data_IF_206682158370
#
_entry.id   IF_206682158370
#
_cell.length_a   1.000
_cell.length_b   1.000
_cell.length_c   1.000
_cell.angle_alpha   90.00
_cell.angle_beta   90.00
_cell.angle_gamma   90.00
#
_symmetry.space_group_name_H-M   'P 1'
#
loop_
_entity.id
_entity.type
_entity.pdbx_description
1 polymer ?
#
# COMPACT_ATOMS: atom_id res chain seq x y z
N UNK A 1 -14.69 13.91 4.44
CA UNK A 1 -14.99 12.88 4.98
C UNK A 1 -15.14 12.70 6.33
N UNK A 2 -16.19 11.30 7.02
CA UNK A 2 -15.91 11.64 8.66
C UNK A 2 -14.99 10.48 8.94
N UNK A 3 -13.56 11.42 8.98
CA UNK A 3 -12.43 10.52 9.31
C UNK A 3 -11.48 11.39 10.68
N UNK A 4 -11.23 10.49 11.48
CA UNK A 4 -10.66 11.48 12.40
C UNK A 4 -9.15 10.67 12.61
N UNK A 5 -8.64 9.51 12.18
CA UNK A 5 -7.08 9.25 12.15
C UNK A 5 -6.75 8.92 10.74
N UNK A 6 -6.01 9.59 10.44
CA UNK A 6 -4.88 8.69 8.67
C UNK A 6 -4.03 8.11 9.14
N UNK A 7 -3.97 6.68 9.12
CA UNK A 7 -2.15 6.18 8.98
C UNK A 7 -1.49 5.81 7.46
N UNK A 8 -0.65 5.90 7.56
CA UNK A 8 0.39 5.05 6.61
C UNK A 8 1.08 4.09 6.86
N UNK A 9 1.64 2.91 7.01
CA UNK A 9 2.10 1.83 7.39
C UNK A 9 3.29 1.72 5.53
N UNK A 10 4.44 1.98 5.82
CA UNK A 10 5.74 1.28 4.74
C UNK A 10 5.77 0.00 5.65
N UNK A 11 5.39 -1.07 4.48
CA UNK A 11 5.22 -2.45 5.56
C UNK A 11 6.67 -3.62 4.74
N UNK A 12 7.30 -4.00 5.45
CA UNK A 12 8.59 -5.35 5.11
C UNK A 12 8.01 -6.45 6.37
N UNK A 13 7.97 -7.37 5.58
CA UNK A 13 8.33 -8.89 6.17
C UNK A 13 9.00 -8.36 7.34
N UNK A 14 10.23 -7.80 7.73
CA UNK A 14 11.17 -7.76 9.06
C UNK A 14 9.88 -6.92 9.83
N UNK A 15 9.26 -7.11 10.95
CA UNK A 15 9.02 -6.42 11.56
C UNK A 15 9.41 -5.33 12.42
N UNK A 16 10.60 -4.71 12.45
CA UNK A 16 11.29 -4.04 13.04
C UNK A 16 11.93 -2.70 11.65
N UNK A 17 11.42 -3.14 10.38
CA UNK A 17 11.50 -2.30 9.60
C UNK A 17 9.96 -1.32 8.98
N UNK A 18 8.84 -1.98 9.78
CA UNK A 18 7.47 -1.67 9.63
C UNK A 18 7.74 -0.33 10.32
N UNK A 19 7.33 1.24 9.63
CA UNK A 19 7.22 2.26 10.38
C UNK A 19 5.93 2.54 9.73
N UNK A 20 5.62 3.32 10.57
CA UNK A 20 4.21 4.20 10.43
C UNK A 20 4.35 5.78 10.40
N UNK A 21 3.43 6.60 9.92
CA UNK A 21 2.99 7.81 9.94
C UNK A 21 1.66 7.93 10.09
N UNK A 22 1.63 8.79 11.31
CA UNK A 22 0.05 9.15 11.45
C UNK A 22 -0.39 10.32 11.65
N UNK A 23 -1.63 10.65 11.39
CA UNK A 23 -2.58 12.18 11.52
C UNK A 23 -3.55 12.46 11.96
N UNK A 24 -3.74 12.76 12.93
CA UNK A 24 -4.76 12.81 13.87
C UNK A 24 -5.92 13.89 13.75
N UNK A 25 -7.34 14.16 13.13
CA UNK A 25 -8.25 15.22 13.10
C UNK A 25 -8.36 16.40 14.60
N UNK A 26 -7.88 17.08 14.53
CA UNK A 26 -7.98 18.42 15.89
C UNK A 26 -8.82 19.55 14.77
N UNK A 27 -10.12 19.27 15.61
CA UNK A 27 -11.52 20.38 14.57
C UNK A 27 -10.49 20.48 13.36
N UNK A 28 -10.38 21.31 12.70
CA UNK A 28 -10.29 21.42 10.92
C UNK A 28 -8.98 21.02 10.32
N UNK A 29 -8.36 21.05 11.43
CA UNK A 29 -6.58 20.34 11.19
C UNK A 29 -6.54 19.08 11.20
N UNK A 30 -5.49 18.81 10.58
CA UNK A 30 -4.49 17.21 10.82
C UNK A 30 -3.78 17.43 11.51
N UNK A 31 -3.50 17.20 12.53
CA UNK A 31 -1.92 17.01 13.44
C UNK A 31 -1.12 15.98 13.32
N UNK A 32 0.06 15.78 12.26
CA UNK A 32 1.13 14.93 11.64
C UNK A 32 1.80 14.85 12.75
N UNK A 33 2.18 13.42 13.14
CA UNK A 33 3.04 12.92 14.07
C UNK A 33 4.07 12.64 13.63
N UNK A 34 5.32 12.35 14.75
CA UNK A 34 6.60 11.59 14.27
C UNK A 34 6.47 10.18 13.43
N UNK A 35 7.23 9.37 13.02
CA UNK A 35 7.32 8.58 12.65
C UNK A 35 7.22 7.29 13.33
N UNK A 36 6.19 6.27 13.77
CA UNK A 36 6.95 5.24 15.17
C UNK A 36 6.93 3.73 14.62
N UNK A 37 7.42 3.04 14.95
CA UNK A 37 7.45 1.53 14.36
C UNK A 37 5.95 1.46 14.42
N UNK A 38 5.60 0.42 14.05
CA UNK A 38 3.82 -0.35 13.46
C UNK A 38 3.74 -1.05 14.51
N UNK A 39 4.85 -1.70 15.34
CA UNK A 39 4.64 -2.52 16.53
C UNK A 39 3.86 -3.85 16.40
N UNK A 40 3.25 -4.26 17.71
CA UNK A 40 2.28 -5.19 17.18
C UNK A 40 0.68 -4.89 16.75
N UNK A 41 0.72 -6.31 15.50
CA UNK A 41 -0.06 -5.95 14.38
C UNK A 41 -1.37 -6.49 14.71
N UNK A 42 -1.70 -7.27 15.80
CA UNK A 42 -2.74 -7.91 16.46
C UNK A 42 -4.03 -6.30 17.21
N UNK A 43 -2.92 -5.48 17.54
CA UNK A 43 -3.40 -4.26 18.44
C UNK A 43 -3.38 -3.15 17.33
N UNK A 44 -2.76 -3.53 16.37
CA UNK A 44 -2.63 -1.90 15.61
C UNK A 44 -3.62 -1.03 15.20
N UNK A 45 -5.07 -1.65 14.86
CA UNK A 45 -6.27 -1.25 14.50
C UNK A 45 -6.91 -0.41 15.79
N UNK A 46 -7.02 -1.08 17.00
CA UNK A 46 -7.58 -0.84 17.99
C UNK A 46 -6.74 0.75 18.71
N UNK A 47 -5.62 0.17 18.86
CA UNK A 47 -4.25 1.22 19.31
C UNK A 47 -4.23 3.05 18.35
N UNK A 48 -4.74 2.56 16.91
CA UNK A 48 -4.60 3.92 15.74
C UNK A 48 -6.42 4.71 16.36
N UNK A 49 -7.06 3.83 16.18
CA UNK A 49 -8.51 4.49 16.65
C UNK A 49 -8.88 5.06 18.17
N UNK A 50 -8.30 4.33 18.96
CA UNK A 50 -7.68 5.29 20.45
C UNK A 50 -6.88 6.54 20.17
N UNK A 51 -6.27 6.77 19.49
CA UNK A 51 -5.62 7.95 19.31
C UNK A 51 -6.68 9.05 19.34
N UNK A 52 -7.58 8.81 18.87
CA UNK A 52 -8.65 9.97 18.88
C UNK A 52 -9.26 10.07 19.71
N UNK A 53 -9.80 11.25 19.97
CA UNK A 53 -11.31 11.49 20.81
C UNK A 53 -12.38 11.75 20.18
N UNK A 54 -12.31 12.45 18.67
CA UNK A 54 -13.03 12.68 17.50
C UNK A 54 -13.42 11.60 17.54
N UNK A 55 -15.59 11.28 16.90
CA UNK A 55 -15.50 10.49 16.37
C UNK A 55 -15.49 10.31 14.94
N UNK A 56 -15.24 9.20 14.52
CA UNK A 56 -14.65 9.00 13.28
C UNK A 56 -13.91 7.93 12.96
N UNK A 57 -13.77 7.47 11.55
CA UNK A 57 -13.19 6.66 10.95
C UNK A 57 -11.58 6.49 11.11
N UNK A 58 -10.73 5.63 11.26
CA UNK A 58 -9.99 5.81 10.60
C UNK A 58 -9.64 4.95 9.34
N UNK A 59 -8.68 5.81 8.87
CA UNK A 59 -8.25 5.37 7.02
C UNK A 59 -6.65 4.63 7.44
N UNK A 60 -6.65 3.60 7.12
CA UNK A 60 -5.17 2.86 7.21
C UNK A 60 -4.27 2.43 5.83
N UNK A 61 -3.47 2.98 5.42
CA UNK A 61 -3.07 3.01 4.35
C UNK A 61 -1.99 2.10 4.43
N UNK A 62 -1.47 1.30 3.32
CA UNK A 62 -0.11 0.32 2.96
C UNK A 62 0.46 0.48 1.68
N UNK A 63 1.15 0.22 1.50
CA UNK A 63 2.02 0.28 0.29
C UNK A 63 2.10 -1.11 0.16
N UNK A 64 2.23 -2.24 0.13
CA UNK A 64 1.67 -3.94 -0.39
C UNK A 64 0.35 -3.87 -1.16
N UNK A 65 0.38 -4.68 -2.49
CA UNK A 65 -0.38 -4.72 -3.04
C UNK A 65 -1.76 -5.48 -2.13
N UNK A 66 -2.82 -4.81 -2.62
CA UNK A 66 -4.14 -5.18 -2.05
C UNK A 66 -4.82 -5.63 -3.22
N UNK A 67 -4.92 -6.89 -3.67
CA UNK A 67 -5.84 -7.06 -4.49
C UNK A 67 -4.91 -8.39 -5.90
N UNK A 68 -6.17 -9.36 -6.82
CA UNK A 68 -5.07 -9.96 -7.69
C UNK A 68 -5.22 -9.75 -8.83
N UNK A 69 -4.22 -9.73 -9.86
CA UNK A 69 -4.40 -9.61 -11.65
C UNK A 69 -5.74 -10.74 -11.79
N UNK A 70 -6.12 -9.89 -12.58
CA UNK A 70 -7.78 -10.80 -13.53
C UNK A 70 -7.32 -12.05 -13.86
N UNK A 71 -6.45 -11.64 -14.82
CA UNK A 71 -5.60 -13.42 -15.48
C UNK A 71 -5.72 -14.58 -14.21
N UNK A 72 -4.98 -13.90 -13.12
CA UNK A 72 -4.87 -14.92 -12.05
C UNK A 72 -6.05 -15.66 -11.51
N UNK A 73 -6.99 -14.42 -11.47
CA UNK A 73 -8.64 -14.15 -10.62
C UNK A 73 -9.05 -15.52 -10.84
N UNK A 74 -9.03 -15.43 -12.70
CA UNK A 74 -9.93 -16.12 -13.04
C UNK A 74 -9.53 -17.38 -13.30
N UNK A 75 -8.70 -18.29 -12.95
CA UNK A 75 -8.05 -18.86 -12.57
C UNK A 75 -8.14 -19.88 -11.30
N UNK A 76 -8.60 -19.00 -10.22
CA UNK A 76 -9.25 -19.51 -9.41
C UNK A 76 -10.55 -20.16 -9.01
N UNK A 77 -11.52 -19.52 -9.70
CA UNK A 77 -12.58 -19.52 -9.82
C UNK A 77 -13.40 -19.50 -8.69
N UNK A 78 -12.86 -18.29 -7.87
CA UNK A 78 -13.59 -17.55 -6.66
C UNK A 78 -14.22 -16.89 -7.01
N UNK A 79 -15.11 -16.19 -6.26
CA UNK A 79 -16.12 -15.18 -6.58
C UNK A 79 -15.58 -14.15 -6.82
N UNK A 80 -14.62 -13.25 -5.78
CA UNK A 80 -14.61 -12.30 -5.37
C UNK A 80 -12.94 -12.20 -4.70
N UNK A 81 -12.24 -11.17 -5.00
CA UNK A 81 -10.88 -11.22 -3.72
C UNK A 81 -11.09 -11.01 -2.51
N UNK A 82 -12.64 -10.40 -1.91
CA UNK A 82 -12.88 -10.79 -0.83
C UNK A 82 -13.20 -12.55 -0.15
N UNK A 83 -13.54 -13.22 -1.07
CA UNK A 83 -13.92 -14.25 -1.10
C UNK A 83 -12.38 -15.16 -0.67
N UNK A 84 -11.66 -15.04 -1.67
CA UNK A 84 -10.54 -15.35 -1.73
C UNK A 84 -9.84 -15.20 -0.69
N UNK A 85 -9.56 -14.06 0.00
CA UNK A 85 -8.84 -13.67 0.97
C UNK A 85 -9.45 -14.55 2.42
N UNK A 86 -10.79 -15.22 2.25
CA UNK A 86 -11.33 -15.79 3.54
C UNK A 86 -11.09 -17.45 3.22
N UNK A 87 -10.56 -17.73 1.93
CA UNK A 87 -10.21 -18.86 1.56
C UNK A 87 -8.48 -19.20 1.78
N UNK A 88 -7.61 -18.41 1.59
CA UNK A 88 -6.39 -18.56 1.47
C UNK A 88 -5.93 -18.76 2.70
N UNK A 89 -4.60 -19.92 2.43
CA UNK A 89 -3.99 -20.36 3.94
C UNK A 89 -5.13 -21.54 4.52
N UNK A 90 -6.30 -21.87 3.76
CA UNK A 90 -7.37 -22.68 4.30
C UNK A 90 -7.36 -23.76 3.00
N UNK A 91 -7.60 -25.53 3.61
CA UNK A 91 -7.90 -26.20 2.63
C UNK A 91 -6.94 -26.62 1.68
N UNK A 92 -7.92 -26.64 0.14
CA UNK A 92 -7.26 -26.08 -1.14
C UNK A 92 -6.32 -25.13 -1.35
N UNK A 93 -6.49 -24.20 -0.40
CA UNK A 93 -5.53 -23.27 -0.36
C UNK A 93 -4.40 -22.79 0.59
N UNK A 94 -4.19 -24.16 1.29
CA UNK A 94 -3.57 -23.98 2.27
C UNK A 94 -1.85 -23.43 2.11
N UNK A 95 -1.43 -23.68 0.89
CA UNK A 95 -0.29 -23.35 0.55
C UNK A 95 0.18 -22.04 -0.30
N UNK A 96 -1.38 -20.94 -0.60
CA UNK A 96 -1.40 -20.04 -1.20
C UNK A 96 -0.09 -18.90 -0.95
N UNK A 97 -0.23 -18.91 0.91
CA UNK A 97 1.09 -17.50 1.41
C UNK A 97 2.24 -18.40 0.94
N UNK A 98 2.85 -19.59 0.65
CA UNK A 98 4.22 -20.06 0.50
C UNK A 98 4.53 -20.19 -0.46
N UNK A 99 5.85 -19.35 -0.44
CA UNK A 99 6.56 -19.14 -1.79
C UNK A 99 7.14 -20.41 -2.28
N UNK A 100 6.98 -20.79 -3.46
CA UNK A 100 7.82 -21.78 -3.96
C UNK A 100 9.07 -21.78 -4.53
N UNK A 101 9.78 -22.36 -3.90
CA UNK A 101 11.41 -22.43 -4.31
C UNK A 101 11.86 -23.34 -5.84
N UNK A 102 10.99 -24.03 -5.95
CA UNK A 102 11.45 -25.08 -7.34
C UNK A 102 10.17 -24.35 -8.48
N UNK A 103 10.54 -24.54 -9.20
CA UNK A 103 9.38 -24.37 -10.47
C UNK A 103 8.51 -25.06 -10.42
N UNK A 104 8.56 -26.56 -10.29
CA UNK A 104 7.31 -27.40 -10.38
C UNK A 104 6.23 -27.54 -9.03
N UNK A 105 7.11 -26.35 -7.93
CA UNK A 105 5.78 -26.26 -7.16
C UNK A 105 4.93 -25.35 -7.25
N UNK A 106 4.86 -24.48 -8.29
CA UNK A 106 4.23 -23.32 -9.09
C UNK A 106 2.67 -24.01 -9.25
N UNK A 107 1.77 -23.47 -8.88
CA UNK A 107 0.24 -23.40 -8.96
C UNK A 107 -0.63 -22.33 -8.82
N UNK A 108 -1.93 -22.40 -9.09
CA UNK A 108 -2.96 -21.39 -8.65
C UNK A 108 -3.08 -21.76 -7.47
N UNK A 109 -2.71 -22.94 -6.81
CA UNK A 109 -2.27 -22.52 -5.20
C UNK A 109 -1.24 -21.84 -4.79
N UNK A 110 -0.30 -22.07 -4.95
CA UNK A 110 1.15 -21.85 -4.75
C UNK A 110 1.27 -20.57 -5.55
N UNK A 111 1.44 -19.46 -5.88
CA UNK A 111 1.70 -18.38 -6.67
C UNK A 111 2.82 -17.99 -6.59
N UNK A 112 3.42 -18.06 -5.51
CA UNK A 112 4.75 -16.57 -5.05
C UNK A 112 5.60 -17.81 -5.72
N UNK A 113 6.70 -17.23 -6.48
CA UNK A 113 7.99 -17.83 -6.67
C UNK A 113 8.74 -16.71 -7.24
N UNK A 114 10.17 -16.59 -6.73
CA UNK A 114 10.77 -18.12 -6.13
C UNK A 114 11.31 -17.59 -4.70
N UNK A 115 11.44 -18.37 -3.56
CA UNK A 115 11.95 -18.43 -2.65
C UNK A 115 13.18 -17.87 -2.38
N UNK A 116 14.37 -18.43 -3.42
CA UNK A 116 15.45 -18.07 -2.70
C UNK A 116 16.01 -17.69 -4.88
N UNK A 117 17.57 -17.48 -5.19
CA UNK A 117 18.08 -17.33 -6.50
C UNK A 117 18.51 -18.61 -6.89
N UNK A 118 18.89 -18.67 -8.22
CA UNK A 118 19.32 -19.87 -8.60
C UNK A 118 18.62 -20.47 -9.86
N UNK A 119 19.09 -20.76 -11.02
CA UNK A 119 18.05 -20.94 -11.97
C UNK A 119 16.64 -20.45 -12.45
N UNK A 120 16.34 -19.40 -11.96
CA UNK A 120 15.08 -18.94 -11.73
C UNK A 120 14.54 -17.90 -12.74
N UNK A 121 13.55 -17.79 -13.51
CA UNK A 121 13.22 -17.18 -14.53
C UNK A 121 11.78 -16.52 -14.38
N UNK A 122 10.97 -15.72 -14.64
CA UNK A 122 10.07 -15.24 -14.84
C UNK A 122 9.10 -15.63 -15.49
N UNK A 123 9.41 -16.31 -16.66
CA UNK A 123 8.56 -17.86 -17.62
C UNK A 123 8.28 -18.52 -16.67
N UNK A 124 9.18 -19.08 -15.96
CA UNK A 124 8.35 -20.35 -15.27
C UNK A 124 7.04 -20.13 -14.28
N UNK A 125 6.75 -18.41 -14.28
CA UNK A 125 5.40 -18.20 -13.28
C UNK A 125 4.59 -18.66 -14.68
N UNK A 126 4.78 -17.68 -15.97
CA UNK A 126 3.60 -17.95 -16.52
C UNK A 126 3.56 -19.11 -16.89
N UNK A 127 4.45 -19.90 -17.16
CA UNK A 127 4.39 -21.11 -17.83
C UNK A 127 3.10 -22.20 -16.65
N UNK A 128 3.93 -21.62 -15.51
CA UNK A 128 3.04 -23.00 -14.72
C UNK A 128 1.39 -22.61 -14.49
N UNK A 129 0.69 -20.72 -14.52
CA UNK A 129 -0.16 -20.17 -14.30
C UNK A 129 -0.73 -20.17 -15.78
N UNK A 130 -0.59 -20.72 -16.57
CA UNK A 130 -0.97 -20.83 -18.06
C UNK A 130 -1.48 -18.96 -18.35
N UNK A 131 -0.54 -18.55 -18.26
CA UNK A 131 -0.06 -17.15 -18.77
C UNK A 131 0.17 -16.97 -20.05
N UNK A 132 -0.62 -16.31 -21.23
CA UNK A 132 0.23 -16.22 -22.37
C UNK A 132 0.65 -14.61 -22.38
N UNK A 133 0.65 -13.99 -21.69
CA UNK A 133 0.87 -12.27 -22.15
C UNK A 133 1.18 -11.69 -20.65
N UNK A 134 2.88 -12.08 -20.61
CA UNK A 134 3.37 -11.72 -18.98
C UNK A 134 2.94 -10.56 -18.86
N UNK A 135 2.01 -9.58 -19.00
CA UNK A 135 1.40 -8.02 -18.59
C UNK A 135 0.11 -8.49 -17.56
N UNK A 136 -0.46 -9.50 -18.20
CA UNK A 136 -1.63 -10.18 -17.51
C UNK A 136 -1.34 -10.10 -16.21
N UNK A 137 -0.20 -10.94 -15.53
CA UNK A 137 -0.19 -10.75 -13.87
C UNK A 137 0.38 -9.15 -13.35
N UNK A 138 -0.02 -8.59 -13.96
CA UNK A 138 -0.02 -6.72 -13.77
C UNK A 138 -1.40 -6.64 -13.82
N UNK A 139 -1.66 -6.11 -12.53
CA UNK A 139 -3.04 -5.43 -12.16
C UNK A 139 -2.76 -4.09 -12.86
N UNK A 140 -4.47 -3.37 -13.67
CA UNK A 140 -4.40 -2.37 -14.45
C UNK A 140 -3.39 -1.34 -13.42
N UNK A 141 -3.55 -1.09 -12.26
CA UNK A 141 -2.89 0.15 -11.50
C UNK A 141 -1.76 -0.18 -11.56
N UNK A 142 -1.18 -1.66 -11.71
CA UNK A 142 0.75 -1.58 -11.99
C UNK A 142 1.56 -1.88 -12.60
N UNK A 143 0.55 -1.37 -14.20
CA UNK A 143 1.20 -1.39 -16.14
C UNK A 143 1.64 0.31 -15.89
N UNK A 144 2.77 0.38 -16.53
CA UNK A 144 3.43 1.60 -17.13
C UNK A 144 2.12 2.42 -17.26
N UNK A 145 2.82 3.59 -17.30
CA UNK A 145 2.15 4.86 -17.71
C UNK A 145 3.17 5.74 -18.23
N UNK A 146 2.51 6.77 -18.94
CA UNK A 146 3.93 8.18 -18.95
C UNK A 146 4.29 8.78 -18.34
N UNK A 147 3.82 8.41 -16.94
CA UNK A 147 4.66 9.18 -15.83
C UNK A 147 5.60 7.82 -14.98
N UNK A 148 5.13 6.84 -15.02
CA UNK A 148 5.61 5.82 -14.28
C UNK A 148 6.21 4.62 -15.08
N UNK A 149 7.02 4.04 -14.62
CA UNK A 149 7.55 2.44 -14.90
C UNK A 149 6.75 1.85 -14.63
N UNK A 150 6.37 0.44 -15.13
CA UNK A 150 5.69 -0.91 -14.29
C UNK A 150 6.41 -0.54 -12.96
N UNK A 151 5.04 -0.95 -12.07
CA UNK A 151 5.45 -1.64 -10.66
C UNK A 151 5.60 -2.97 -10.89
N UNK A 152 6.70 -3.72 -9.26
CA UNK A 152 6.90 -4.66 -9.64
C UNK A 152 5.57 -6.11 -9.63
N UNK A 153 5.60 -6.97 -10.31
CA UNK A 153 4.67 -8.37 -10.58
C UNK A 153 4.90 -8.53 -8.86
N UNK A 154 3.22 -8.79 -8.20
CA UNK A 154 3.36 -9.31 -7.31
C UNK A 154 3.46 -10.93 -6.64
N UNK A 155 3.75 -11.51 -7.69
CA UNK A 155 3.98 -12.85 -7.44
C UNK A 155 5.60 -13.43 -7.67
N UNK A 156 6.54 -12.32 -8.18
CA UNK A 156 7.42 -12.33 -8.06
C UNK A 156 8.11 -11.89 -6.94
N UNK A 157 8.78 -13.38 -6.51
CA UNK A 157 9.71 -12.83 -4.95
C UNK A 157 10.98 -12.40 -4.99
N UNK A 158 11.99 -12.33 -5.64
CA UNK A 158 12.67 -11.96 -6.14
C UNK A 158 13.05 -10.25 -6.27
N UNK A 159 14.53 -9.74 -5.87
CA UNK A 159 14.67 -8.46 -6.35
C UNK A 159 14.76 -7.22 -5.18
N UNK A 160 14.97 -6.06 -5.39
CA UNK A 160 14.84 -5.22 -4.63
C UNK A 160 13.40 -4.84 -4.04
N UNK A 161 12.26 -4.82 -4.99
CA UNK A 161 11.04 -4.55 -4.15
C UNK A 161 10.69 -5.62 -4.43
N UNK A 162 10.22 -6.90 -2.94
CA UNK A 162 9.63 -8.34 -2.94
C UNK A 162 8.13 -7.59 -2.71
N UNK A 163 7.19 -7.03 -3.30
CA UNK A 163 5.96 -6.38 -2.57
C UNK A 163 5.26 -7.52 -2.23
N UNK A 164 5.38 -8.74 -3.30
CA UNK A 164 4.72 -9.98 -2.74
C UNK A 164 4.67 -10.53 -1.46
N UNK A 165 5.98 -10.62 -1.01
CA UNK A 165 6.22 -10.91 0.49
C UNK A 165 5.33 -9.94 1.66
N UNK A 166 5.71 -8.73 0.71
CA UNK A 166 4.75 -7.59 1.67
C UNK A 166 3.08 -7.55 1.82
N UNK A 167 2.75 -8.60 0.68
CA UNK A 167 1.34 -8.80 0.62
C UNK A 167 0.81 -9.96 1.34
N UNK A 168 1.54 -10.63 1.27
CA UNK A 168 1.56 -12.51 2.37
C UNK A 168 1.94 -11.80 3.29
N UNK A 169 2.36 -11.19 4.06
CA UNK A 169 2.23 -10.63 6.10
C UNK A 169 1.46 -9.94 5.99
N UNK A 170 1.34 -8.51 5.26
CA UNK A 170 0.07 -7.51 5.45
C UNK A 170 -1.32 -8.65 5.28
N UNK A 171 -1.62 -9.56 4.53
CA UNK A 171 -2.66 -9.79 4.38
C UNK A 171 -2.99 -11.28 5.50
N UNK A 172 -2.06 -12.00 5.94
CA UNK A 172 -2.01 -12.35 7.45
C UNK A 172 -2.05 -11.86 7.98
N UNK A 173 -1.63 -10.79 8.59
CA UNK A 173 -1.18 -10.46 9.85
C UNK A 173 -2.39 -9.06 9.97
N UNK A 174 -2.39 -8.51 9.35
CA UNK A 174 -3.99 -7.27 9.14
C UNK A 174 -5.00 -7.82 8.20
N UNK A 175 -5.15 -8.03 7.28
CA UNK A 175 -6.16 -7.52 6.48
C UNK A 175 -7.02 -9.24 7.02
N UNK A 176 -6.62 -10.34 6.91
CA UNK A 176 -7.80 -11.45 6.88
C UNK A 176 -8.46 -11.86 8.36
N UNK A 177 -7.19 -11.29 9.57
CA UNK A 177 -7.77 -11.35 11.09
C UNK A 177 -9.10 -9.90 10.92
N UNK A 178 -9.16 -9.12 10.55
CA UNK A 178 -9.79 -8.15 10.84
C UNK A 178 -10.87 -7.94 10.08
N UNK A 179 -11.32 -9.00 8.89
CA UNK A 179 -11.71 -8.85 7.72
C UNK A 179 -13.10 -8.48 7.60
N UNK A 180 -13.73 -9.06 8.57
CA UNK A 180 -15.36 -8.76 8.93
C UNK A 180 -15.88 -7.49 9.55
N UNK A 181 -14.69 -6.55 10.04
CA UNK A 181 -14.78 -5.31 11.01
C UNK A 181 -14.12 -4.30 10.12
N UNK A 182 -13.78 -4.26 8.88
CA UNK A 182 -12.98 -3.65 8.05
C UNK A 182 -13.93 -3.13 6.71
N UNK A 183 -13.75 -2.28 6.30
CA UNK A 183 -13.79 -1.79 5.00
C UNK A 183 -12.80 -2.17 4.29
N UNK A 184 -12.97 -2.82 3.51
CA UNK A 184 -11.47 -2.77 2.07
C UNK A 184 -11.52 -1.75 0.64
N UNK A 185 -11.11 -1.12 0.76
CA UNK A 185 -11.49 -0.12 -0.47
C UNK A 185 -10.62 -0.57 -1.44
N UNK A 186 -10.72 -0.99 -2.81
CA UNK A 186 -12.12 -0.27 -3.33
C UNK A 186 -13.09 -1.21 -3.54
N UNK A 187 -13.15 -2.37 -2.79
CA UNK A 187 -13.70 -3.54 -3.14
C UNK A 187 -14.87 -3.72 -2.73
N UNK A 188 -15.07 -3.34 -1.32
CA UNK A 188 -16.67 -2.95 -0.43
C UNK A 188 -17.70 -1.92 -0.87
N UNK A 189 -17.10 -0.63 -1.79
CA UNK A 189 -17.44 0.50 -1.92
C UNK A 189 -16.73 1.36 -2.42
N UNK A 190 -17.52 2.79 -2.34
CA UNK A 190 -16.95 4.01 -2.53
C UNK A 190 -16.37 4.87 -1.29
N UNK A 191 -14.96 5.00 -1.21
CA UNK A 191 -14.57 5.65 -0.18
C UNK A 191 -14.80 6.42 1.10
N UNK A 192 -15.57 7.52 0.60
CA UNK A 192 -16.66 8.28 1.26
C UNK A 192 -17.46 7.62 1.70
N UNK A 193 -18.33 6.44 0.99
CA UNK A 193 -19.43 5.45 1.78
C UNK A 193 -19.04 4.56 3.02
N UNK A 194 -17.43 4.35 2.86
CA UNK A 194 -16.92 3.59 3.79
C UNK A 194 -16.43 4.34 4.33
N UNK A 195 -15.54 5.24 4.81
CA UNK A 195 -15.18 6.49 6.01
C UNK A 195 -16.85 6.74 6.76
N UNK A 196 -18.06 6.53 6.02
CA UNK A 196 -18.94 6.88 6.78
C UNK A 196 -19.79 5.84 7.61
N UNK A 197 -19.26 4.63 7.18
CA UNK A 197 -20.59 3.52 7.61
C UNK A 197 -19.34 2.46 8.58
N UNK A 198 -18.10 2.45 8.10
CA UNK A 198 -16.90 1.50 8.55
C UNK A 198 -16.42 1.97 9.47
N UNK A 199 -15.96 1.60 10.87
CA UNK A 199 -14.40 2.23 11.81
C UNK A 199 -13.26 2.23 11.52
N UNK A 200 -12.83 1.55 10.30
CA UNK A 200 -11.43 1.18 9.96
C UNK A 200 -12.09 0.93 8.07
N UNK A 201 -11.41 1.40 8.02
CA UNK A 201 -11.13 1.37 6.06
C UNK A 201 -9.80 1.36 5.73
N UNK A 202 -9.29 0.06 5.25
CA UNK A 202 -8.12 -0.18 4.81
C UNK A 202 -7.70 0.22 3.05
N UNK A 203 -6.81 0.42 2.81
CA UNK A 203 -6.85 1.08 1.48
C UNK A 203 -5.01 0.97 0.78
N UNK A 204 -4.40 0.35 -0.41
CA UNK A 204 -3.38 0.10 -1.12
C UNK A 204 -2.71 1.78 -1.15
N UNK A 205 -1.41 2.08 -0.79
CA UNK A 205 -1.05 3.36 -1.27
C UNK A 205 0.25 2.74 -1.81
N UNK A 206 0.96 3.87 -2.37
CA UNK A 206 2.30 3.92 -2.96
C UNK A 206 2.80 5.29 -3.32
N UNK A 207 4.02 5.16 -2.11
CA UNK A 207 4.54 6.11 -1.98
C UNK A 207 5.24 6.82 -3.18
N UNK A 208 5.73 5.58 -4.22
CA UNK A 208 6.27 6.43 -5.14
C UNK A 208 5.70 7.08 -6.17
N UNK A 209 4.29 7.64 -6.12
CA UNK A 209 3.49 7.43 -7.27
C UNK A 209 2.91 9.32 -6.03
N UNK A 210 3.53 9.31 -4.95
CA UNK A 210 2.83 10.51 -4.07
C UNK A 210 4.04 11.56 -4.45
N UNK A 211 5.77 11.48 -4.53
CA UNK A 211 6.58 11.71 -4.53
C UNK A 211 6.20 13.05 -5.64
N UNK A 212 5.94 12.36 -6.70
CA UNK A 212 5.91 13.67 -7.70
C UNK A 212 4.73 14.76 -7.31
N UNK A 213 4.25 14.50 -6.50
CA UNK A 213 2.49 15.10 -5.80
C UNK A 213 2.65 16.07 -5.12
N UNK A 214 4.26 15.84 -4.36
CA UNK A 214 4.74 16.93 -3.23
C UNK A 214 5.80 17.46 -4.05
N UNK A 215 5.83 17.49 -5.18
CA UNK A 215 6.93 18.75 -6.09
C UNK A 215 8.22 17.52 -6.03
N UNK A 216 8.79 16.60 -5.95
CA UNK A 216 9.76 15.77 -5.55
C UNK A 216 10.56 16.39 -6.68
N UNK A 217 11.72 16.06 -7.29
CA UNK A 217 12.57 16.07 -8.11
C UNK A 217 13.05 14.57 -8.33
N UNK A 218 12.82 14.20 -9.78
CA UNK A 218 13.05 12.64 -10.06
C UNK A 218 14.74 12.41 -9.35
N UNK A 219 15.69 13.71 -9.29
CA UNK A 219 17.08 13.85 -9.07
C UNK A 219 17.81 12.93 -7.86
N UNK A 220 17.21 12.16 -7.31
CA UNK A 220 17.98 11.73 -6.03
C UNK A 220 17.54 9.86 -5.69
N UNK A 221 18.52 9.53 -4.62
CA UNK A 221 17.86 7.93 -4.16
C UNK A 221 17.53 8.40 -2.88
N UNK A 222 16.49 7.73 -2.25
CA UNK A 222 15.52 7.77 -0.94
C UNK A 222 16.30 7.77 0.12
N UNK A 223 17.76 6.13 -0.65
CA UNK A 223 18.59 5.42 0.61
C UNK A 223 19.55 6.20 0.93
N UNK A 224 19.74 7.35 0.18
CA UNK A 224 21.10 8.36 0.72
C UNK A 224 20.22 9.85 1.79
N UNK A 225 20.45 10.08 2.81
CA UNK A 225 20.28 11.10 3.76
C UNK A 225 20.29 12.60 2.86
N UNK A 226 21.43 12.79 2.44
CA UNK A 226 21.19 13.86 1.96
C UNK A 226 20.29 14.47 1.03
N UNK A 227 19.89 13.10 -0.08
CA UNK A 227 19.33 13.68 -0.88
C UNK A 227 17.56 13.34 -0.54
N UNK A 228 17.36 12.59 0.72
CA UNK A 228 16.24 12.78 1.79
C UNK A 228 15.83 14.19 1.99
N UNK A 229 17.33 14.68 3.28
CA UNK A 229 16.89 16.09 3.29
C UNK A 229 16.66 17.13 1.99
N UNK A 230 17.43 17.08 0.66
CA UNK A 230 16.57 17.80 -0.73
C UNK A 230 15.59 17.97 -0.65
N UNK A 231 14.91 16.46 -0.91
CA UNK A 231 13.57 16.46 -0.84
C UNK A 231 12.22 16.47 0.16
N UNK A 232 12.98 16.79 1.34
CA UNK A 232 12.45 17.13 1.99
C UNK A 232 12.45 18.90 2.26
N UNK A 233 13.04 19.43 1.78
CA UNK A 233 12.98 21.00 1.50
C UNK A 233 11.61 20.96 0.47
N UNK A 234 11.55 20.09 -0.41
CA UNK A 234 9.87 20.15 -1.28
C UNK A 234 9.04 19.96 -0.88
N UNK A 235 9.05 19.02 0.11
CA UNK A 235 7.84 18.74 1.34
C UNK A 235 7.66 19.93 2.20
N UNK A 236 8.54 20.59 2.65
CA UNK A 236 7.98 22.03 3.74
C UNK A 236 7.43 22.79 2.97
N UNK A 237 7.73 23.07 1.41
CA UNK A 237 6.89 23.61 0.53
C UNK A 237 5.86 23.22 0.38
N UNK A 238 5.79 22.33 -0.07
CA UNK A 238 4.17 21.81 -0.08
C UNK A 238 3.34 21.48 0.83
N UNK A 239 3.93 21.68 2.02
CA UNK A 239 3.12 21.29 3.52
C UNK A 239 3.02 23.28 3.87
N UNK A 240 3.34 24.01 3.17
CA UNK A 240 3.89 25.26 3.73
C UNK A 240 2.20 26.07 2.74
N UNK A 241 1.90 25.24 1.88
CA UNK A 241 0.74 25.35 1.14
C UNK A 241 -0.68 24.97 1.55
N UNK A 242 -0.32 24.20 2.70
CA UNK A 242 -1.48 23.18 3.17
C UNK A 242 -1.98 23.67 4.76
N UNK A 243 -2.97 24.67 4.95
CA UNK A 243 -3.09 25.15 6.13
C UNK A 243 -3.95 24.39 6.91
N UNK A 244 -4.68 23.59 6.78
CA UNK A 244 -5.20 21.96 7.22
C UNK A 244 -4.17 21.50 7.84
N UNK A 245 -2.74 21.36 7.54
CA UNK A 245 -1.75 20.39 8.55
C UNK A 245 -1.11 20.74 8.64
N UNK A 246 -0.85 20.35 10.30
CA UNK A 246 0.14 20.71 11.04
C UNK A 246 1.02 19.80 11.24
N UNK A 247 2.27 19.80 10.60
CA UNK A 247 3.03 19.32 10.73
C UNK A 247 4.56 19.39 11.34
N UNK A 248 4.74 20.45 12.05
CA UNK A 248 5.48 21.36 13.37
C UNK A 248 6.52 20.10 13.79
N UNK A 249 6.03 19.25 14.12
CA UNK A 249 6.33 18.27 14.89
C UNK A 249 7.35 16.86 14.04
N UNK A 250 7.56 16.95 12.41
CA UNK A 250 8.06 16.56 11.56
C UNK A 250 9.46 17.41 10.91
N UNK A 251 9.07 19.16 11.69
CA UNK A 251 10.33 19.67 10.76
C UNK A 251 11.76 19.44 11.20
N UNK A 252 11.77 19.57 12.23
CA UNK A 252 13.45 18.51 12.84
C UNK A 252 14.07 17.28 11.87
N UNK A 253 13.03 16.64 11.89
CA UNK A 253 13.16 15.37 11.40
C UNK A 253 13.30 15.28 9.81
N UNK A 254 12.24 15.80 8.82
CA UNK A 254 12.36 16.20 7.77
C UNK A 254 14.03 17.19 7.34
N UNK A 255 14.09 18.20 8.22
CA UNK A 255 15.34 18.99 7.70
C UNK A 255 16.93 17.91 8.42
N UNK A 256 16.54 16.91 8.87
CA UNK A 256 17.95 15.75 9.26
C UNK A 256 17.38 14.78 8.22
N UNK A 257 16.57 14.44 7.62
CA UNK A 257 16.33 13.55 6.46
C UNK A 257 16.26 12.47 6.84
N UNK A 258 15.20 12.71 7.74
CA UNK A 258 14.74 11.39 8.61
C UNK A 258 15.61 10.41 9.30
N UNK A 259 16.79 11.02 9.64
CA UNK A 259 18.35 10.27 9.94
C UNK A 259 19.08 9.28 9.08
N UNK A 260 20.49 9.41 9.69
CA UNK A 260 21.01 9.06 9.17
C UNK A 260 21.59 7.02 9.09
N UNK A 261 20.84 6.52 9.89
CA UNK A 261 20.49 5.34 10.30
C UNK A 261 19.44 4.70 8.60
N UNK A 262 19.34 3.03 8.74
CA UNK A 262 18.94 2.42 7.70
C UNK A 262 17.44 2.94 7.75
N UNK A 263 16.95 3.24 8.72
CA UNK A 263 15.35 3.38 8.84
C UNK A 263 14.76 4.60 8.17
N UNK A 264 16.20 5.89 8.13
CA UNK A 264 15.74 6.83 7.39
C UNK A 264 15.00 6.82 6.46
N UNK A 265 14.89 5.87 5.23
CA UNK A 265 14.21 5.64 3.74
C UNK A 265 12.69 5.22 4.19
N UNK A 266 12.55 4.00 5.44
CA UNK A 266 11.24 3.32 6.16
C UNK A 266 10.32 4.61 6.35
N UNK A 267 11.05 5.63 7.25
CA UNK A 267 10.51 6.36 7.84
C UNK A 267 9.81 7.67 6.84
N UNK A 268 10.69 7.78 5.82
CA UNK A 268 10.52 8.86 4.98
C UNK A 268 9.56 8.68 4.16
N UNK A 269 9.42 6.84 3.45
CA UNK A 269 8.23 6.54 2.93
C UNK A 269 6.89 6.22 3.43
N UNK A 270 7.04 6.34 5.01
CA UNK A 270 5.55 6.32 5.85
C UNK A 270 5.03 7.78 5.71
N UNK A 271 6.47 8.54 5.62
CA UNK A 271 5.56 10.17 5.81
C UNK A 271 5.24 10.87 4.76
N UNK A 272 5.81 10.29 3.77
CA UNK A 272 5.72 10.88 1.96
C UNK A 272 3.68 9.94 1.57
N UNK A 273 3.64 8.67 1.96
CA UNK A 273 2.13 8.04 2.02
C UNK A 273 1.18 8.50 2.35
N UNK A 274 1.85 9.03 4.00
CA UNK A 274 0.68 9.92 4.78
C UNK A 274 0.37 11.32 4.08
N UNK A 275 0.98 11.74 3.74
CA UNK A 275 0.33 13.20 2.92
C UNK A 275 0.09 13.07 1.90
N UNK A 276 0.24 11.65 0.82
CA UNK A 276 -1.04 11.74 -0.18
C UNK A 276 -1.95 11.18 0.00
N UNK A 277 -2.09 10.58 1.56
CA UNK A 277 -3.65 10.16 2.15
C UNK A 277 -4.26 11.00 2.27
N UNK A 278 -3.29 12.34 3.00
CA UNK A 278 -4.23 13.58 3.47
C UNK A 278 -5.00 14.40 1.81
N UNK A 279 -4.29 14.59 1.09
CA UNK A 279 -4.41 14.99 0.19
C UNK A 279 -6.14 14.42 -0.88
N UNK A 280 -5.92 13.01 -0.58
CA UNK A 280 -7.32 12.21 -1.24
C UNK A 280 -8.59 12.65 0.04
N UNK A 281 -8.34 12.59 0.63
CA UNK A 281 -9.24 12.52 2.60
C UNK A 281 -9.85 14.21 2.65
N UNK A 282 -8.91 14.90 2.10
CA UNK A 282 -9.29 16.66 2.07
C UNK A 282 -9.98 17.11 0.69
N UNK A 283 -10.00 16.26 -0.38
CA UNK A 283 -10.89 16.43 -1.45
C UNK A 283 -10.27 17.20 -2.35
N UNK A 284 -8.78 17.01 -2.02
CA UNK A 284 -7.59 18.11 -2.59
C UNK A 284 -7.29 17.02 -4.30
N UNK A 285 -7.30 15.84 -3.59
CA UNK A 285 -7.06 14.65 -4.77
C UNK A 285 -8.00 13.41 -5.13
N UNK A 286 -8.65 13.04 -6.22
CA UNK A 286 -9.45 11.87 -6.21
C UNK A 286 -9.07 10.89 -6.13
N UNK A 287 -9.99 9.81 -5.28
CA UNK A 287 -9.19 8.26 -4.83
C UNK A 287 -8.66 7.49 -6.52
N UNK A 288 -9.45 8.12 -7.50
CA UNK A 288 -8.55 7.98 -8.49
C UNK A 288 -9.40 6.46 -9.34
N UNK A 289 -10.04 5.53 -8.43
CA UNK A 289 -10.36 4.40 -8.91
C UNK A 289 -11.50 4.31 -10.69
N UNK A 290 -10.82 3.92 -11.74
CA UNK A 290 -11.58 3.57 -13.05
C UNK A 290 -12.93 2.60 -12.79
N UNK A 291 -13.76 2.90 -13.78
CA UNK A 291 -15.03 2.42 -13.31
C UNK A 291 -15.15 0.80 -14.45
N UNK A 292 -14.14 0.19 -14.01
CA UNK A 292 -13.95 -1.22 -14.18
C UNK A 292 -14.36 -2.08 -12.92
N UNK A 293 -14.82 -3.51 -13.38
CA UNK A 293 -15.28 -4.46 -12.74
C UNK A 293 -14.22 -5.13 -12.37
N UNK A 294 -13.44 -5.44 -13.10
CA UNK A 294 -11.94 -5.53 -12.68
C UNK A 294 -11.45 -5.60 -11.47
N UNK A 295 -11.13 -4.28 -11.18
CA UNK A 295 -10.99 -3.32 -10.18
C UNK A 295 -11.59 -3.60 -9.33
N UNK A 296 -12.93 -3.93 -9.15
CA UNK A 296 -14.09 -3.63 -7.50
C UNK A 296 -13.78 -4.82 -7.17
N UNK A 297 -14.11 -5.96 -8.46
CA UNK A 297 -13.96 -7.13 -7.45
C UNK A 297 -12.20 -8.26 -7.18
N UNK A 298 -11.54 -7.59 -8.32
CA UNK A 298 -10.47 -8.28 -7.81
C UNK A 298 -8.89 -7.55 -7.99
N UNK A 299 -8.90 -6.34 -8.79
CA UNK A 299 -7.34 -5.91 -8.95
C UNK A 299 -7.07 -4.96 -7.95
N UNK A 300 -8.37 -4.36 -7.00
CA UNK A 300 -8.37 -3.17 -6.17
C UNK A 300 -7.84 -1.93 -6.67
N UNK A 301 -7.13 -0.77 -6.07
CA UNK A 301 -6.24 0.14 -6.45
C UNK A 301 -5.72 0.83 -5.90
N UNK A 302 -5.21 1.08 -6.15
CA UNK A 302 -3.67 2.60 -5.62
C UNK A 302 -4.64 3.62 -5.32
N UNK A 303 -4.84 4.00 -4.00
CA UNK A 303 -4.99 5.26 -3.48
C UNK A 303 -4.38 6.54 -3.98
N UNK A 304 -5.54 7.37 -4.92
CA UNK A 304 -4.94 8.83 -5.96
C UNK A 304 -4.51 8.55 -6.47
N UNK A 305 -3.92 7.32 -6.95
CA UNK A 305 -3.34 7.06 -8.06
C UNK A 305 -4.21 7.08 -9.72
N UNK A 306 -3.81 8.08 -10.51
CA UNK A 306 -4.28 8.51 -12.01
C UNK A 306 -3.82 8.00 -12.71
N UNK A 307 -4.51 6.84 -13.95
CA UNK A 307 -4.20 6.84 -15.07
C UNK A 307 -4.42 7.71 -16.23
N UNK A 308 -3.39 8.64 -16.69
CA UNK A 308 -3.65 9.29 -17.19
C UNK A 308 -3.99 8.63 -18.84
N UNK A 309 -4.79 8.67 -19.79
CA UNK A 309 -5.41 7.95 -20.95
C UNK A 309 -5.94 6.81 -21.11
N UNK A 310 -6.81 5.97 -19.87
CA UNK A 310 -7.73 5.50 -19.82
C UNK A 310 -8.97 6.45 -20.02
N UNK A 311 -10.24 6.35 -21.03
CA UNK A 311 -11.48 6.78 -21.57
C UNK A 311 -12.49 6.25 -20.00
#
# INVERSE_FOLDING_TARGET
MNVAVVAHCDWSMDKKKRWMAVAIRDGLRWKVHVPELVGDTLTLIDRLQGRSVENGSLLLGFDFPIGLPQAYARATELGSFRDALAMFGSGAWSDWYSVADHRSRISVHRPFYPARPGGTQRSHLFDALGIVDPLSLLRVCERATAERQAACMMFWTLGGNQVGKGAISGWREIIVPNLSGIGLWPFDGRLADLLATKPCVIAETYPGDVYRQLGMSRGGSKRRQIDRQRMGREMLSWLAGRRGIDAGALSPMIDGGFGADKAGEDRFDAVVGLLGMLDVVDGRRDAGVPDMEAVRHWEGWILGHHRSGVP
#
